data_IF_776687085194
#
_entry.id   IF_776687085194
#
_cell.length_a   1.000
_cell.length_b   1.000
_cell.length_c   1.000
_cell.angle_alpha   90.00
_cell.angle_beta   90.00
_cell.angle_gamma   90.00
#
_symmetry.space_group_name_H-M   'P 1'
#
loop_
_entity.id
_entity.type
_entity.pdbx_description
1 polymer ?
#
# COMPACT_ATOMS: atom_id res chain seq x y z
N UNK A 1 0.53 -13.75 15.60
CA UNK A 1 -0.18 -13.10 14.77
C UNK A 1 -0.99 -12.80 16.03
N UNK A 2 -1.24 -11.50 15.96
CA UNK A 2 -1.89 -10.97 17.20
C UNK A 2 -3.37 -10.82 16.32
N UNK A 3 -4.55 -11.24 17.02
CA UNK A 3 -5.67 -10.64 16.76
C UNK A 3 -6.26 -11.10 15.36
N UNK A 4 -5.30 -11.82 14.81
CA UNK A 4 -5.64 -12.84 13.01
C UNK A 4 -6.04 -11.37 12.43
N UNK A 5 -5.73 -10.53 12.82
CA UNK A 5 -5.89 -9.53 11.76
C UNK A 5 -4.85 -9.29 10.33
N UNK A 6 -4.85 -8.96 9.57
CA UNK A 6 -4.42 -9.03 8.13
C UNK A 6 -4.50 -8.01 7.61
N UNK A 7 -3.86 -6.96 6.98
CA UNK A 7 -3.50 -5.65 6.80
C UNK A 7 -3.51 -6.14 5.28
N UNK A 8 -4.94 -5.66 4.47
CA UNK A 8 -5.09 -6.38 3.23
C UNK A 8 -5.37 -4.70 2.42
N UNK A 9 -4.61 -4.28 1.55
CA UNK A 9 -4.61 -2.79 0.70
C UNK A 9 -6.01 -3.09 0.22
N UNK A 10 -6.28 -1.68 -0.39
CA UNK A 10 -7.53 -1.58 -0.62
C UNK A 10 -7.52 -1.98 -2.53
N UNK A 11 -6.11 -2.21 -2.93
CA UNK A 11 -6.16 -2.50 -4.77
C UNK A 11 -4.46 -2.81 -4.49
N UNK A 12 -4.24 -3.64 -5.53
CA UNK A 12 -3.36 -4.62 -6.40
C UNK A 12 -3.10 -4.23 -7.72
N UNK A 13 -2.10 -3.29 -8.13
CA UNK A 13 -1.89 -3.80 -10.40
C UNK A 13 -1.11 -4.60 -9.96
N UNK A 14 -1.38 -5.23 -10.66
CA UNK A 14 -0.13 -5.88 -11.48
C UNK A 14 0.02 -5.89 -13.11
N UNK A 15 1.36 -6.06 -13.78
CA UNK A 15 1.70 -5.47 -14.72
C UNK A 15 1.85 -6.59 -15.24
N UNK A 16 1.36 -7.06 -16.56
CA UNK A 16 1.51 -8.51 -17.43
C UNK A 16 3.05 -8.44 -17.89
N UNK A 17 3.74 -7.34 -18.17
CA UNK A 17 4.76 -7.23 -18.99
C UNK A 17 5.76 -6.92 -17.89
N UNK A 18 6.55 -7.05 -16.65
CA UNK A 18 7.14 -6.96 -16.06
C UNK A 18 6.64 -7.03 -14.64
N UNK A 19 7.83 -7.93 -13.62
CA UNK A 19 7.00 -8.39 -12.41
C UNK A 19 6.74 -6.77 -11.42
N UNK A 20 6.11 -5.98 -11.68
CA UNK A 20 5.92 -4.72 -11.03
C UNK A 20 4.11 -4.82 -10.19
N UNK A 21 4.35 -4.55 -9.40
CA UNK A 21 3.08 -4.42 -8.71
C UNK A 21 3.14 -3.10 -7.79
N UNK A 22 1.29 -2.65 -7.98
CA UNK A 22 1.35 -0.84 -7.46
C UNK A 22 0.40 -1.53 -6.18
N UNK A 23 0.54 -1.02 -4.98
CA UNK A 23 -0.52 -1.47 -3.71
C UNK A 23 -0.69 -0.20 -3.56
N UNK A 24 -1.86 0.15 -3.44
CA UNK A 24 -2.92 1.40 -3.41
C UNK A 24 -3.55 1.17 -2.51
N UNK A 25 -3.77 1.63 -1.45
CA UNK A 25 -4.31 2.05 0.14
C UNK A 25 -5.37 3.00 0.14
N UNK A 26 -6.48 3.84 0.00
CA UNK A 26 -7.18 4.51 0.32
C UNK A 26 -7.67 4.75 2.38
N UNK A 27 -7.27 6.44 2.65
CA UNK A 27 -7.31 6.21 3.43
C UNK A 27 -8.20 7.63 4.25
N UNK A 28 -8.82 7.73 4.97
CA UNK A 28 -9.54 8.69 5.14
C UNK A 28 -9.05 9.71 6.93
N UNK A 29 -9.25 10.77 6.82
CA UNK A 29 -8.21 11.50 7.81
C UNK A 29 -7.08 11.57 8.00
N UNK A 30 -6.48 12.27 9.21
CA UNK A 30 -5.17 12.30 9.07
C UNK A 30 -4.33 11.25 8.60
N UNK A 31 -3.13 12.24 8.15
CA UNK A 31 -1.82 11.23 8.02
C UNK A 31 -1.17 10.40 9.14
N UNK A 32 -0.84 9.15 9.02
CA UNK A 32 -0.50 8.61 10.66
C UNK A 32 0.49 7.36 9.77
N UNK A 33 1.72 7.75 10.45
CA UNK A 33 2.48 6.45 10.37
C UNK A 33 2.70 5.38 10.27
N UNK A 34 1.37 4.41 11.15
CA UNK A 34 1.29 3.21 11.30
C UNK A 34 0.61 2.66 9.84
N UNK A 35 -0.11 4.04 8.74
CA UNK A 35 -0.02 3.62 7.79
C UNK A 35 0.88 3.70 6.66
N UNK A 36 2.04 4.21 6.89
CA UNK A 36 3.17 3.54 6.16
C UNK A 36 3.46 2.69 6.38
N UNK A 37 4.05 2.37 7.32
CA UNK A 37 4.65 1.09 8.57
C UNK A 37 3.33 -0.37 7.68
N UNK A 38 2.13 -0.24 7.43
CA UNK A 38 1.37 -1.49 7.31
C UNK A 38 1.94 -1.58 5.52
N UNK A 39 2.21 -1.02 4.56
CA UNK A 39 1.91 -0.32 3.59
C UNK A 39 3.13 -0.85 3.11
N UNK A 40 4.03 -0.88 3.81
CA UNK A 40 5.42 -0.78 3.23
C UNK A 40 5.97 -2.50 3.82
N UNK A 41 5.38 -3.09 5.32
CA UNK A 41 5.56 -4.60 5.55
C UNK A 41 4.98 -5.23 4.03
N UNK A 42 3.72 -4.51 3.67
CA UNK A 42 2.95 -5.76 2.38
C UNK A 42 4.32 -6.04 1.29
N UNK A 43 4.33 -4.49 0.87
CA UNK A 43 5.44 -4.14 0.13
C UNK A 43 6.81 -5.51 0.09
N UNK A 44 7.00 -5.66 1.32
CA UNK A 44 8.61 -6.13 1.53
C UNK A 44 7.57 -7.73 1.42
N UNK A 45 6.40 -8.68 1.31
CA UNK A 45 6.47 -9.70 1.63
C UNK A 45 6.13 -9.74 0.20
N UNK A 46 5.58 -8.34 -0.63
CA UNK A 46 5.46 -9.50 -2.04
C UNK A 46 6.76 -9.12 -2.83
N UNK A 47 8.01 -8.40 -2.15
CA UNK A 47 9.15 -8.86 -2.88
C UNK A 47 9.51 -10.54 -2.24
N UNK A 48 9.61 -10.72 -1.43
CA UNK A 48 10.06 -11.92 -0.91
C UNK A 48 9.27 -13.13 -1.69
N UNK A 49 7.84 -12.48 -2.06
CA UNK A 49 7.22 -13.95 -3.20
C UNK A 49 7.77 -13.55 -4.12
N UNK A 50 8.89 -13.13 -4.71
CA UNK A 50 9.51 -13.05 -6.22
C UNK A 50 8.81 -11.59 -7.31
N UNK A 51 8.38 -10.54 -6.69
CA UNK A 51 7.93 -9.51 -6.84
C UNK A 51 9.49 -8.69 -7.02
N UNK A 52 9.90 -8.43 -8.07
CA UNK A 52 11.30 -7.60 -8.38
C UNK A 52 10.70 -6.18 -8.16
N UNK A 53 9.58 -5.42 -8.52
CA UNK A 53 9.22 -4.00 -8.40
C UNK A 53 7.93 -4.06 -8.07
N UNK A 54 8.16 -2.96 -6.45
CA UNK A 54 6.85 -2.95 -5.77
C UNK A 54 6.92 -1.42 -5.43
N UNK A 55 5.92 -0.53 -6.03
CA UNK A 55 5.99 0.42 -5.73
C UNK A 55 4.47 0.66 -4.79
N UNK A 56 4.41 1.97 -3.54
CA UNK A 56 3.54 1.96 -2.83
C UNK A 56 3.18 3.36 -2.49
N UNK A 57 1.44 3.39 -2.49
CA UNK A 57 1.32 4.68 -3.00
C UNK A 57 -0.14 4.58 -1.90
N UNK A 58 0.05 5.59 -1.03
CA UNK A 58 -1.54 6.08 0.04
C UNK A 58 -2.30 7.62 -0.69
N UNK A 59 -3.33 6.72 -0.81
CA UNK A 59 -4.16 8.14 -1.41
C UNK A 59 -5.50 8.81 0.14
N UNK A 60 -4.61 10.03 0.34
CA UNK A 60 -5.53 10.27 1.66
C UNK A 60 -6.79 10.89 1.06
N UNK A 61 -7.71 10.93 1.53
CA UNK A 61 -9.28 11.70 1.15
C UNK A 61 -9.33 12.55 2.23
N UNK A 62 -9.94 13.78 2.01
CA UNK A 62 -10.53 14.43 3.40
C UNK A 62 -11.82 15.32 2.36
N UNK A 63 -12.08 16.33 3.36
CA UNK A 63 -13.90 16.84 3.12
C UNK A 63 -13.31 17.96 1.71
N UNK A 64 -11.93 18.27 1.52
CA UNK A 64 -11.70 19.39 0.36
C UNK A 64 -10.28 19.35 -0.66
N UNK A 65 -9.66 18.34 -0.03
CA UNK A 65 -8.72 17.29 -1.06
C UNK A 65 -8.21 16.02 -0.94
N UNK A 66 -7.78 15.58 -1.79
CA UNK A 66 -6.99 14.70 -2.51
C UNK A 66 -5.85 14.54 -2.38
N UNK A 67 -4.59 13.84 -1.36
CA UNK A 67 -3.54 13.93 -1.41
C UNK A 67 -3.07 12.14 -1.80
N UNK A 68 -1.69 12.44 -2.70
CA UNK A 68 -1.34 11.08 -3.56
C UNK A 68 0.10 10.82 -2.72
N UNK A 69 0.27 9.87 -1.54
CA UNK A 69 1.50 10.20 -1.09
C UNK A 69 2.26 8.64 -1.60
N UNK A 70 3.71 9.05 -2.60
CA UNK A 70 4.32 8.01 -2.95
C UNK A 70 5.14 7.50 -2.09
N UNK A 71 5.69 5.97 -2.08
CA UNK A 71 6.37 5.65 -0.53
C UNK A 71 7.70 5.54 -1.17
#
# INVERSE_FOLDING_TARGET
MENGKTYIPDRLLFSKKSDEVIVIDYKTGSVKTEHEKQIIEYADALRKMGKTKVKRVIIYISDSEIKVKNL
#
